data_IF_671955451147
#
_entry.id   IF_671955451147
#
_cell.length_a   1.000
_cell.length_b   1.000
_cell.length_c   1.000
_cell.angle_alpha   90.00
_cell.angle_beta   90.00
_cell.angle_gamma   90.00
#
_symmetry.space_group_name_H-M   'P 1'
#
loop_
_entity.id
_entity.type
_entity.pdbx_description
1 polymer ?
#
# COMPACT_ATOMS: atom_id res chain seq x y z
N UNK A 1 -27.98 -37.01 0.37
CA UNK A 1 -27.25 -35.60 0.60
C UNK A 1 -27.31 -34.57 -1.06
N UNK A 2 -28.38 -33.71 -1.17
CA UNK A 2 -28.48 -33.58 -1.93
C UNK A 2 -26.92 -32.30 -2.58
N UNK A 3 -26.43 -32.22 -3.73
CA UNK A 3 -25.46 -32.25 -4.20
C UNK A 3 -25.14 -30.38 -3.74
N UNK A 4 -23.97 -30.02 -3.29
CA UNK A 4 -24.08 -28.91 -2.88
C UNK A 4 -23.95 -27.65 -4.45
N UNK A 5 -24.49 -26.48 -4.49
CA UNK A 5 -24.40 -25.76 -5.78
C UNK A 5 -23.18 -24.63 -5.37
N UNK A 6 -22.98 -24.36 -6.28
CA UNK A 6 -21.99 -23.22 -5.85
C UNK A 6 -22.82 -21.66 -5.31
N UNK A 7 -24.03 -20.83 -5.74
CA UNK A 7 -25.14 -20.37 -4.91
C UNK A 7 -24.93 -21.10 -3.28
N UNK A 8 -24.87 -21.92 -2.77
CA UNK A 8 -25.42 -23.15 -1.71
C UNK A 8 -23.63 -22.81 -1.02
N UNK A 9 -22.82 -23.31 -1.20
CA UNK A 9 -21.54 -22.87 -0.84
C UNK A 9 -21.38 -21.52 -0.55
N UNK A 10 -21.53 -20.20 -1.29
CA UNK A 10 -21.36 -19.21 -0.90
C UNK A 10 -22.11 -18.71 0.37
N UNK A 11 -23.61 -19.19 0.12
CA UNK A 11 -23.82 -18.64 1.17
C UNK A 11 -23.62 -19.20 2.56
N UNK A 12 -23.45 -20.68 2.28
CA UNK A 12 -22.85 -20.96 3.92
C UNK A 12 -21.53 -20.71 3.91
N UNK A 13 -20.39 -20.01 2.89
CA UNK A 13 -19.20 -19.24 3.46
C UNK A 13 -19.95 -18.11 3.74
N UNK A 14 -20.39 -16.86 3.53
CA UNK A 14 -20.83 -15.67 4.01
C UNK A 14 -21.55 -15.77 4.97
N UNK A 15 -22.21 -17.36 5.83
CA UNK A 15 -23.10 -17.51 7.02
C UNK A 15 -22.04 -17.51 7.44
N UNK A 16 -20.85 -18.01 7.79
CA UNK A 16 -19.55 -18.39 8.63
C UNK A 16 -19.00 -16.94 8.82
N UNK A 17 -18.53 -16.12 7.56
CA UNK A 17 -17.74 -15.01 7.69
C UNK A 17 -18.59 -13.88 8.41
N UNK A 18 -19.98 -14.19 8.91
CA UNK A 18 -20.89 -12.59 9.24
C UNK A 18 -20.49 -12.73 10.66
N UNK A 19 -19.62 -13.83 11.67
CA UNK A 19 -18.93 -13.50 12.81
C UNK A 19 -17.79 -12.94 12.84
N UNK A 20 -17.33 -12.28 11.76
CA UNK A 20 -15.82 -11.56 11.57
C UNK A 20 -15.85 -10.87 10.51
N UNK A 21 -16.40 -10.68 9.72
CA UNK A 21 -16.83 -9.32 8.69
C UNK A 21 -18.06 -8.72 8.65
N UNK A 22 -17.70 -7.57 8.61
CA UNK A 22 -18.78 -6.70 7.89
C UNK A 22 -19.47 -6.80 6.28
N UNK A 23 -18.93 -7.36 5.93
CA UNK A 23 -19.09 -7.63 4.66
C UNK A 23 -18.96 -9.27 4.07
N UNK A 24 -20.08 -10.08 4.83
CA UNK A 24 -19.55 -11.58 4.16
C UNK A 24 -19.65 -11.73 3.35
N UNK A 25 -20.98 -11.31 2.81
CA UNK A 25 -21.69 -11.90 1.52
C UNK A 25 -20.51 -11.74 -0.09
N UNK A 26 -19.66 -10.02 0.15
CA UNK A 26 -18.74 -10.20 -1.25
C UNK A 26 -17.48 -10.73 -0.50
N UNK A 27 -16.85 -11.36 0.76
CA UNK A 27 -15.51 -11.87 0.98
C UNK A 27 -16.13 -13.13 0.69
N UNK A 28 -17.17 -13.66 0.67
CA UNK A 28 -17.23 -15.21 0.23
C UNK A 28 -17.52 -15.28 -0.98
N UNK A 29 -17.69 -14.25 -2.11
CA UNK A 29 -18.15 -14.33 -3.72
C UNK A 29 -16.34 -14.42 -3.81
N UNK A 30 -15.91 -13.20 -3.49
CA UNK A 30 -13.98 -13.26 -3.56
C UNK A 30 -13.60 -14.56 -3.72
N UNK A 31 -13.77 -15.25 -2.57
CA UNK A 31 -13.39 -16.68 -2.11
C UNK A 31 -13.84 -17.79 -2.80
N UNK A 32 -14.78 -17.58 -3.63
CA UNK A 32 -15.28 -18.75 -4.42
C UNK A 32 -14.66 -18.64 -5.40
N UNK A 33 -14.76 -17.38 -6.17
CA UNK A 33 -14.04 -16.87 -7.19
C UNK A 33 -12.51 -16.99 -7.51
N UNK A 34 -11.87 -16.99 -6.11
CA UNK A 34 -10.53 -17.88 -6.33
C UNK A 34 -10.28 -19.32 -6.43
N UNK A 35 -11.08 -20.16 -5.63
CA UNK A 35 -11.27 -21.21 -5.51
C UNK A 35 -11.79 -22.11 -7.00
N UNK A 36 -12.64 -21.71 -7.11
CA UNK A 36 -13.17 -22.09 -8.68
C UNK A 36 -12.43 -21.68 -9.84
N UNK A 37 -11.39 -20.61 -9.78
CA UNK A 37 -10.60 -19.96 -10.95
C UNK A 37 -12.12 -19.66 -11.96
N UNK A 38 -12.92 -18.29 -10.98
CA UNK A 38 -13.61 -18.06 -11.69
C UNK A 38 -13.99 -16.52 -11.91
N UNK A 39 -15.09 -15.72 -12.91
CA UNK A 39 -15.02 -14.42 -12.83
C UNK A 39 -16.50 -14.70 -12.35
N UNK A 40 -16.81 -13.42 -11.83
CA UNK A 40 -18.30 -13.03 -11.38
C UNK A 40 -19.10 -13.16 -12.27
N UNK A 41 -19.06 -12.65 -13.94
CA UNK A 41 -19.64 -13.08 -14.46
C UNK A 41 -20.30 -14.38 -14.59
N UNK A 42 -19.42 -15.54 -14.99
CA UNK A 42 -19.34 -16.78 -14.88
C UNK A 42 -19.64 -17.42 -13.65
N UNK A 43 -19.51 -16.73 -12.61
CA UNK A 43 -20.41 -17.35 -11.21
C UNK A 43 -21.47 -17.35 -11.51
N UNK A 44 -22.46 -16.25 -11.73
CA UNK A 44 -24.09 -15.73 -12.40
C UNK A 44 -24.38 -16.88 -13.11
N UNK A 45 -23.50 -16.93 -14.43
CA UNK A 45 -24.28 -17.97 -15.29
C UNK A 45 -24.03 -19.84 -15.04
N UNK A 46 -23.44 -20.01 -13.53
CA UNK A 46 -23.23 -21.13 -13.31
C UNK A 46 -23.24 -21.52 -11.42
N UNK A 47 -23.82 -20.38 -11.26
CA UNK A 47 -24.37 -20.53 -9.91
C UNK A 47 -25.24 -22.16 -9.70
N UNK A 48 -26.40 -22.73 -10.34
CA UNK A 48 -27.00 -23.52 -9.71
C UNK A 48 -25.74 -24.52 -10.26
N UNK A 49 -25.12 -24.68 -10.56
CA UNK A 49 -24.06 -25.84 -11.24
C UNK A 49 -23.88 -26.79 -9.77
N UNK A 50 -23.63 -27.96 -9.54
CA UNK A 50 -23.27 -28.85 -8.52
C UNK A 50 -21.22 -28.49 -8.71
N UNK A 51 -20.95 -27.96 -7.05
CA UNK A 51 -20.14 -27.61 -6.50
C UNK A 51 -19.25 -28.43 -6.72
N UNK A 52 -17.58 -28.54 -7.84
CA UNK A 52 -16.47 -29.75 -7.93
C UNK A 52 -15.79 -29.91 -6.07
N UNK A 53 -15.93 -30.78 -5.49
CA UNK A 53 -15.43 -31.47 -4.34
C UNK A 53 -14.03 -30.96 -3.66
N UNK A 54 -12.91 -31.21 -5.01
CA UNK A 54 -11.81 -30.44 -4.75
C UNK A 54 -11.97 -28.98 -4.40
N UNK A 55 -12.39 -28.12 -5.30
CA UNK A 55 -12.50 -26.79 -5.25
C UNK A 55 -13.29 -26.41 -4.19
N UNK A 56 -13.89 -26.96 -3.87
CA UNK A 56 -14.72 -26.86 -2.11
C UNK A 56 -14.31 -26.81 -1.32
N UNK A 57 -13.26 -27.77 -1.29
CA UNK A 57 -11.75 -27.83 0.23
C UNK A 57 -10.98 -26.89 -0.26
N UNK A 58 -11.13 -26.21 -1.33
CA UNK A 58 -10.05 -25.39 -1.17
C UNK A 58 -10.83 -23.93 -0.60
N UNK A 59 -11.93 -23.57 -1.10
CA UNK A 59 -12.91 -22.88 -0.47
C UNK A 59 -13.07 -22.65 0.81
N UNK A 60 -13.61 -23.53 1.86
CA UNK A 60 -13.72 -24.44 2.96
C UNK A 60 -12.31 -24.04 3.74
N UNK A 61 -11.31 -23.99 3.06
CA UNK A 61 -9.78 -23.62 3.26
C UNK A 61 -9.17 -22.29 3.78
N UNK A 62 -9.99 -21.75 2.78
CA UNK A 62 -10.16 -20.06 2.73
C UNK A 62 -11.05 -19.41 3.64
N UNK A 63 -12.18 -19.91 3.88
CA UNK A 63 -13.03 -19.37 5.05
C UNK A 63 -12.54 -20.18 6.04
N UNK A 64 -12.00 -20.41 6.78
CA UNK A 64 -10.96 -21.32 7.65
C UNK A 64 -9.99 -19.93 8.04
N UNK A 65 -9.04 -20.19 6.66
CA UNK A 65 -8.01 -19.24 6.79
C UNK A 65 -8.88 -17.86 7.62
N UNK A 66 -9.59 -16.99 7.21
CA UNK A 66 -10.32 -15.65 7.26
C UNK A 66 -10.90 -15.59 8.09
N UNK A 67 -11.56 -16.75 9.27
CA UNK A 67 -12.23 -16.70 10.13
C UNK A 67 -10.85 -16.70 11.41
N UNK A 68 -10.13 -17.46 11.10
CA UNK A 68 -9.19 -17.07 11.93
C UNK A 68 -8.13 -15.47 12.13
N UNK A 69 -8.37 -14.17 11.32
CA UNK A 69 -8.72 -13.36 10.96
C UNK A 69 -7.23 -13.22 9.88
N UNK A 70 -7.20 -13.92 8.90
CA UNK A 70 -6.16 -13.65 7.64
C UNK A 70 -6.94 -12.64 7.27
N UNK A 71 -5.88 -11.58 6.52
CA UNK A 71 -6.48 -10.50 5.78
C UNK A 71 -7.54 -11.46 4.09
N UNK A 72 -8.38 -11.18 3.66
CA UNK A 72 -9.62 -10.94 2.80
C UNK A 72 -8.24 -11.25 1.39
N UNK A 73 -7.15 -9.98 1.52
CA UNK A 73 -6.33 -9.62 0.59
C UNK A 73 -5.25 -10.51 0.09
N UNK A 74 -4.57 -10.91 1.67
CA UNK A 74 -3.55 -12.14 1.56
C UNK A 74 -4.20 -12.92 1.48
N UNK A 75 -5.32 -14.01 1.52
CA UNK A 75 -6.00 -15.34 0.69
C UNK A 75 -6.17 -14.85 -0.72
N UNK A 76 -6.73 -14.12 -1.04
CA UNK A 76 -6.65 -13.74 -2.28
C UNK A 76 -4.90 -13.32 -3.34
N UNK A 77 -4.74 -13.03 -2.81
CA UNK A 77 -2.97 -12.76 -3.29
C UNK A 77 -2.89 -11.27 -4.07
N UNK A 78 -4.20 -10.40 -4.37
CA UNK A 78 -3.91 -9.13 -4.39
C UNK A 78 -5.14 -8.53 -4.01
N UNK A 79 -5.11 -7.07 -4.51
CA UNK A 79 -5.90 -6.12 -3.89
C UNK A 79 -5.85 -5.21 -5.26
N UNK A 80 -6.97 -4.42 -5.68
CA UNK A 80 -6.98 -2.95 -6.40
C UNK A 80 -6.97 -1.97 -5.49
N UNK A 81 -5.99 -0.91 -6.43
CA UNK A 81 -5.73 0.40 -5.57
C UNK A 81 -5.84 1.12 -6.50
N UNK A 82 -6.33 2.21 -6.89
CA UNK A 82 -6.08 3.72 -8.07
C UNK A 82 -6.82 3.00 -9.34
N UNK A 83 -7.26 2.34 -9.28
CA UNK A 83 -7.63 1.22 -10.57
C UNK A 83 -6.77 0.41 -11.18
N UNK A 84 -5.65 0.33 -10.32
CA UNK A 84 -4.10 -1.12 -11.02
C UNK A 84 -4.64 -1.97 -9.86
N UNK A 85 -3.83 -3.17 -10.20
CA UNK A 85 -4.37 -4.30 -9.58
C UNK A 85 -2.73 -4.65 -8.92
N UNK A 86 -2.49 -4.72 -7.66
CA UNK A 86 -1.09 -5.44 -7.01
C UNK A 86 -1.30 -6.55 -6.27
N UNK A 87 -0.25 -7.23 -6.28
CA UNK A 87 0.10 -8.12 -5.62
C UNK A 87 0.08 -8.41 -4.15
N UNK A 88 -0.57 -8.49 -2.77
CA UNK A 88 -0.23 -8.39 -2.19
C UNK A 88 -0.16 -9.44 -0.84
N UNK A 89 0.35 -9.73 0.45
CA UNK A 89 0.51 -10.65 0.67
C UNK A 89 0.99 -10.71 2.09
N UNK A 90 1.53 -11.58 3.44
CA UNK A 90 2.16 -11.75 4.37
C UNK A 90 3.57 -10.99 4.10
N UNK A 91 3.77 -9.86 4.94
CA UNK A 91 5.12 -8.86 4.99
C UNK A 91 5.07 -7.45 4.32
N UNK A 92 3.88 -7.00 3.68
CA UNK A 92 3.43 -5.96 2.69
C UNK A 92 1.90 -4.96 3.81
N UNK A 93 2.24 -4.12 4.13
CA UNK A 93 0.99 -3.71 4.14
C UNK A 93 0.12 -3.50 3.06
N UNK A 94 -1.66 -3.54 3.24
CA UNK A 94 -2.64 -3.89 2.60
C UNK A 94 -2.59 -2.51 2.06
N UNK A 95 -3.17 -1.79 0.42
CA UNK A 95 -3.14 -0.74 0.20
C UNK A 95 -4.28 -0.38 0.43
N UNK A 96 -4.42 0.85 1.10
CA UNK A 96 -6.30 1.61 1.51
C UNK A 96 -6.43 2.65 0.60
N UNK A 97 -7.93 2.34 0.76
CA UNK A 97 -8.83 3.42 0.14
C UNK A 97 -8.34 5.12 0.04
N UNK A 98 -8.60 5.42 1.39
CA UNK A 98 -7.93 6.58 2.25
C UNK A 98 -6.43 7.16 1.68
N UNK A 99 -5.63 6.15 1.12
CA UNK A 99 -4.36 6.54 0.58
C UNK A 99 -4.26 6.77 -0.57
N UNK A 100 -5.84 6.84 -1.47
CA UNK A 100 -5.80 6.94 -3.14
C UNK A 100 -5.29 8.91 -3.10
N UNK A 101 -6.17 9.66 -2.02
CA UNK A 101 -6.06 10.96 -1.89
C UNK A 101 -4.76 11.22 -1.66
N UNK A 102 -3.54 10.47 -1.05
CA UNK A 102 -2.26 11.22 -1.25
C UNK A 102 -1.88 11.06 -2.66
N UNK A 103 -1.84 9.37 -3.64
CA UNK A 103 -1.81 9.38 -5.26
C UNK A 103 -2.49 10.74 -5.64
N UNK A 104 -3.71 11.01 -5.27
CA UNK A 104 -4.68 12.17 -6.10
C UNK A 104 -4.29 13.89 -5.82
N UNK A 105 -3.59 14.03 -4.81
CA UNK A 105 -2.66 15.36 -4.39
C UNK A 105 -1.54 15.14 -5.41
N UNK A 106 -0.59 14.26 -5.23
CA UNK A 106 0.58 14.04 -6.27
C UNK A 106 0.41 14.36 -7.23
N UNK A 107 -0.78 13.61 -8.83
CA UNK A 107 -0.84 13.61 -9.91
C UNK A 107 -1.39 15.03 -10.06
N UNK A 108 -1.66 15.45 -9.16
CA UNK A 108 -2.50 17.39 -9.32
C UNK A 108 -1.49 18.15 -9.57
N UNK A 109 -0.28 17.75 -8.46
CA UNK A 109 0.82 18.42 -7.63
C UNK A 109 1.83 18.95 -9.20
N UNK A 110 2.20 17.62 -10.04
CA UNK A 110 3.32 17.18 -10.80
C UNK A 110 2.15 16.92 -12.30
N UNK A 111 0.79 17.52 -12.36
CA UNK A 111 0.53 17.66 -13.63
C UNK A 111 1.06 18.44 -14.49
N UNK A 112 1.00 18.25 -16.01
CA UNK A 112 1.63 19.23 -16.70
C UNK A 112 3.22 19.07 -16.99
N UNK A 113 3.90 18.48 -15.53
CA UNK A 113 5.37 18.12 -15.88
C UNK A 113 5.74 16.65 -16.15
N UNK A 114 7.34 17.40 -17.21
CA UNK A 114 7.39 16.44 -17.76
C UNK A 114 8.50 15.91 -17.34
N UNK A 115 8.74 13.88 -17.28
CA UNK A 115 9.79 13.03 -16.93
C UNK A 115 9.66 13.42 -15.15
N UNK A 116 9.00 13.84 -14.04
CA UNK A 116 8.84 13.89 -13.27
C UNK A 116 9.88 12.91 -12.21
N UNK A 117 10.48 13.17 -11.52
CA UNK A 117 11.22 12.37 -10.59
C UNK A 117 10.63 12.67 -8.80
N UNK A 118 10.26 11.15 -8.73
CA UNK A 118 9.14 10.77 -7.32
C UNK A 118 9.87 10.24 -6.71
N UNK A 119 10.11 10.24 -5.60
CA UNK A 119 10.33 9.88 -4.22
C UNK A 119 9.44 8.74 -3.17
N UNK A 120 9.51 7.58 -3.71
CA UNK A 120 8.28 6.97 -2.30
C UNK A 120 9.11 6.24 -1.28
N UNK A 121 8.60 6.82 -0.19
CA UNK A 121 9.82 6.35 1.18
C UNK A 121 8.79 5.67 1.89
N UNK A 122 8.85 4.45 2.75
CA UNK A 122 7.96 3.46 3.07
C UNK A 122 7.70 2.93 2.25
N UNK A 123 7.68 2.14 0.87
CA UNK A 123 6.53 2.15 -0.46
C UNK A 123 5.97 0.68 -0.13
N UNK A 124 6.00 0.05 0.90
CA UNK A 124 5.63 -1.25 1.12
C UNK A 124 5.65 -1.74 0.07
N UNK A 125 3.78 -2.16 -0.57
CA UNK A 125 3.43 -2.60 -1.74
C UNK A 125 4.12 -2.29 -3.30
N UNK A 126 4.71 -0.69 -2.96
CA UNK A 126 4.82 0.39 -3.94
C UNK A 126 3.64 0.57 -4.68
N UNK A 127 2.69 0.66 -4.13
CA UNK A 127 1.09 1.00 -4.58
C UNK A 127 1.11 2.03 -4.84
N UNK A 128 1.84 3.50 -3.90
CA UNK A 128 1.61 4.94 -3.94
C UNK A 128 2.33 5.33 -4.78
N UNK A 129 3.83 4.92 -5.15
CA UNK A 129 4.71 5.49 -6.42
C UNK A 129 4.45 5.15 -7.57
N UNK A 130 3.74 3.76 -7.91
CA UNK A 130 3.50 2.81 -9.10
C UNK A 130 2.13 3.72 -9.52
N UNK A 131 1.26 4.08 -8.36
CA UNK A 131 -0.09 4.80 -9.12
C UNK A 131 -0.04 6.34 -9.58
N UNK A 132 1.21 6.58 -8.83
CA UNK A 132 1.64 8.16 -9.12
C UNK A 132 1.84 8.10 -10.78
N UNK A 133 2.89 7.49 -10.80
CA UNK A 133 4.04 7.13 -11.78
C UNK A 133 3.42 6.73 -13.30
N UNK A 134 2.69 5.88 -13.12
CA UNK A 134 1.61 5.11 -14.07
C UNK A 134 0.46 6.34 -14.56
N UNK A 135 0.23 7.64 -13.65
CA UNK A 135 -0.40 8.42 -14.16
C UNK A 135 0.18 9.83 -14.97
N UNK A 136 1.47 9.47 -14.81
CA UNK A 136 2.54 10.98 -15.21
C UNK A 136 3.36 10.70 -16.56
N UNK A 137 3.52 11.00 -17.20
CA UNK A 137 4.24 11.05 -18.71
C UNK A 137 5.44 11.15 -18.20
N UNK A 138 6.14 9.74 -18.35
CA UNK A 138 7.99 9.85 -18.35
C UNK A 138 8.29 9.82 -16.95
N UNK A 139 7.20 10.02 -15.93
CA UNK A 139 7.64 9.84 -14.53
C UNK A 139 8.83 8.28 -14.09
N UNK A 140 9.72 9.10 -13.53
CA UNK A 140 10.90 8.28 -13.05
C UNK A 140 10.43 8.03 -11.61
N UNK A 141 10.74 6.64 -11.27
CA UNK A 141 10.23 6.34 -9.66
C UNK A 141 11.28 5.46 -8.65
N UNK A 142 11.35 6.19 -7.71
CA UNK A 142 12.56 5.51 -6.46
C UNK A 142 11.85 5.44 -5.81
N UNK A 143 11.94 4.18 -5.24
CA UNK A 143 10.65 3.22 -4.01
C UNK A 143 11.93 2.79 -2.82
N UNK A 144 11.76 3.29 -1.91
CA UNK A 144 12.68 3.27 -0.94
C UNK A 144 10.90 2.15 0.41
N UNK A 145 12.26 1.48 1.01
CA UNK A 145 11.73 0.30 2.22
C UNK A 145 13.00 -0.06 2.56
N UNK A 146 12.51 -0.05 3.70
CA UNK A 146 13.89 -1.25 4.70
C UNK A 146 14.03 -2.98 4.20
N UNK A 147 12.82 -3.22 4.46
CA UNK A 147 12.88 -4.66 4.37
C UNK A 147 13.02 -5.31 2.54
N UNK A 148 13.23 -6.37 2.47
CA UNK A 148 13.41 -7.18 0.90
C UNK A 148 12.00 -6.91 0.70
N UNK A 149 11.25 -7.75 1.89
CA UNK A 149 9.70 -8.19 1.18
C UNK A 149 8.89 -7.30 0.51
N UNK A 150 8.94 -5.91 1.07
CA UNK A 150 8.33 -4.62 0.52
C UNK A 150 8.61 -4.71 -0.60
N UNK A 151 10.59 -4.48 -0.76
CA UNK A 151 10.84 -4.16 -2.34
C UNK A 151 10.53 -5.28 -3.48
N UNK A 152 10.71 -6.10 -3.34
CA UNK A 152 10.07 -7.60 -3.79
C UNK A 152 8.82 -7.37 -4.53
N UNK A 153 7.75 -6.71 -4.19
CA UNK A 153 6.46 -6.88 -4.23
C UNK A 153 6.46 -5.44 -5.15
N UNK A 154 6.63 -4.47 -4.53
CA UNK A 154 7.26 -3.16 -5.26
C UNK A 154 7.68 -3.45 -6.88
N UNK A 155 8.60 -4.16 -6.50
CA UNK A 155 9.51 -4.90 -8.21
C UNK A 155 8.15 -4.90 -8.74
N UNK A 156 7.70 -6.31 -8.55
CA UNK A 156 6.35 -7.05 -9.17
C UNK A 156 5.81 -6.32 -9.39
N UNK A 157 4.89 -5.55 -8.18
CA UNK A 157 3.81 -4.63 -8.79
C UNK A 157 3.97 -3.64 -9.67
N UNK A 158 5.42 -2.90 -10.16
CA UNK A 158 5.76 -2.03 -10.69
C UNK A 158 5.47 -2.71 -12.55
N UNK A 159 6.36 -3.89 -12.58
CA UNK A 159 5.83 -4.56 -13.53
C UNK A 159 4.99 -5.33 -13.90
N UNK A 160 4.19 -5.45 -13.36
CA UNK A 160 2.44 -5.80 -13.74
C UNK A 160 2.01 -4.61 -14.18
N UNK A 161 2.09 -3.18 -13.51
CA UNK A 161 1.44 -2.16 -14.15
C UNK A 161 1.96 -1.57 -15.11
N UNK A 162 3.42 -2.49 -15.55
CA UNK A 162 4.05 -1.70 -17.12
C UNK A 162 4.92 -0.68 -16.84
N UNK A 163 5.44 -0.59 -14.78
CA UNK A 163 6.75 0.84 -15.38
C UNK A 163 7.61 0.19 -16.00
N UNK A 164 8.54 0.86 -16.10
CA UNK A 164 10.28 0.55 -16.88
C UNK A 164 11.20 1.22 -16.13
N UNK A 165 10.60 2.23 -15.93
CA UNK A 165 11.38 3.17 -15.24
C UNK A 165 11.78 3.55 -13.76
N UNK A 166 11.95 2.31 -13.10
CA UNK A 166 12.01 2.08 -11.27
C UNK A 166 13.00 2.11 -10.47
N UNK A 167 13.53 2.63 -9.63
CA UNK A 167 14.56 2.06 -8.97
C UNK A 167 14.41 1.64 -7.69
N UNK A 168 14.68 0.71 -7.37
CA UNK A 168 13.96 -0.04 -5.98
C UNK A 168 15.25 0.20 -5.09
N UNK A 169 14.95 0.55 -3.87
CA UNK A 169 15.96 0.92 -2.76
C UNK A 169 16.09 0.30 -1.67
N UNK A 170 16.79 -0.04 -0.96
CA UNK A 170 16.73 -0.16 0.71
C UNK A 170 17.53 0.88 1.04
N UNK A 171 16.42 0.75 2.26
CA UNK A 171 17.50 1.91 2.89
C UNK A 171 16.57 2.27 4.59
N UNK A 172 16.72 2.86 5.12
CA UNK A 172 16.46 2.84 7.05
C UNK A 172 15.90 4.45 6.69
N UNK A 173 14.95 5.07 6.47
CA UNK A 173 14.52 6.34 6.42
C UNK A 173 14.36 7.10 7.83
N UNK A 174 14.80 6.31 8.82
CA UNK A 174 15.14 7.13 10.44
C UNK A 174 16.96 7.69 10.01
N UNK A 175 17.40 6.72 9.36
CA UNK A 175 18.82 7.14 9.07
C UNK A 175 19.20 8.15 7.71
N UNK A 176 18.34 8.21 7.30
CA UNK A 176 18.42 9.16 5.95
C UNK A 176 18.76 8.52 4.77
N UNK A 177 19.29 9.44 3.65
CA UNK A 177 19.59 8.85 2.78
C UNK A 177 21.23 8.15 2.64
N UNK A 178 22.32 8.00 3.37
CA UNK A 178 23.01 7.96 3.90
C UNK A 178 22.83 6.19 3.56
N UNK A 179 22.08 5.65 4.28
CA UNK A 179 21.94 4.41 4.59
C UNK A 179 21.74 3.51 3.72
N UNK A 180 20.97 4.09 1.85
CA UNK A 180 20.09 3.93 1.18
C UNK A 180 21.51 3.12 0.25
N UNK A 181 21.19 1.99 -0.42
CA UNK A 181 21.19 0.77 -1.18
C UNK A 181 20.58 0.71 -2.61
N UNK A 182 20.76 0.91 -3.79
CA UNK A 182 19.94 -0.08 -4.79
C UNK A 182 19.97 -1.17 -5.02
N UNK A 183 19.02 -1.79 -5.51
CA UNK A 183 18.87 -3.11 -5.44
C UNK A 183 18.42 -3.63 -6.74
N UNK A 184 18.57 -4.41 -6.90
CA UNK A 184 17.91 -5.62 -8.09
C UNK A 184 17.11 -6.89 -7.51
N UNK A 185 16.32 -7.31 -8.18
CA UNK A 185 16.20 -8.84 -7.98
C UNK A 185 16.24 -9.55 -9.47
N UNK A 186 17.16 -11.00 -8.98
CA UNK A 186 17.13 -11.66 -10.49
C UNK A 186 17.01 -12.78 -9.82
N UNK A 187 15.37 -13.19 -10.37
CA UNK A 187 14.36 -14.26 -9.47
C UNK A 187 14.84 -13.98 -8.49
N UNK A 188 14.49 -14.85 -7.60
CA UNK A 188 14.25 -15.04 -6.00
C UNK A 188 15.71 -14.60 -5.40
N UNK A 189 17.03 -14.12 -6.03
CA UNK A 189 17.94 -13.12 -5.52
C UNK A 189 18.25 -12.33 -5.67
N UNK A 190 18.35 -11.69 -4.53
CA UNK A 190 18.70 -10.01 -4.11
C UNK A 190 20.23 -9.55 -4.43
N UNK A 191 20.38 -8.79 -5.14
CA UNK A 191 21.72 -8.23 -5.26
C UNK A 191 21.86 -6.84 -4.76
N UNK A 192 23.09 -5.97 -4.18
CA UNK A 192 22.76 -4.43 -4.23
C UNK A 192 23.94 -3.79 -5.71
N UNK A 193 23.30 -2.58 -6.23
CA UNK A 193 24.33 -1.58 -6.83
C UNK A 193 24.65 -0.52 -5.98
N UNK A 194 25.17 0.16 -6.66
CA UNK A 194 25.50 1.61 -6.97
C UNK A 194 24.19 2.57 -6.76
N UNK A 195 24.41 3.16 -6.18
CA UNK A 195 23.14 4.46 -6.31
C UNK A 195 22.94 5.35 -7.41
N UNK A 196 21.70 5.70 -8.07
CA UNK A 196 21.80 5.96 -9.41
C UNK A 196 22.02 7.31 -9.40
N UNK A 197 23.87 7.71 -10.43
CA UNK A 197 24.48 9.22 -10.25
C UNK A 197 23.24 10.46 -10.06
N UNK A 198 22.03 10.62 -10.33
CA UNK A 198 21.06 11.28 -10.51
C UNK A 198 19.85 11.12 -9.60
N UNK A 199 19.87 10.40 -8.24
CA UNK A 199 19.34 10.29 -7.09
C UNK A 199 19.62 11.59 -6.00
N UNK A 200 18.56 12.02 -6.10
CA UNK A 200 18.11 13.35 -5.70
C UNK A 200 17.53 14.68 -6.76
N UNK A 201 17.16 16.07 -6.15
CA UNK A 201 16.36 16.80 -6.79
C UNK A 201 15.24 16.22 -7.39
N UNK A 202 14.57 15.30 -6.50
CA UNK A 202 13.08 15.18 -6.80
C UNK A 202 11.95 16.09 -6.14
N UNK A 203 11.50 16.39 -7.66
CA UNK A 203 9.64 16.64 -7.74
C UNK A 203 9.06 16.53 -6.83
N UNK A 204 8.92 15.41 -6.28
CA UNK A 204 8.04 14.94 -5.38
C UNK A 204 8.53 13.91 -4.64
N UNK A 205 8.23 14.59 -2.94
CA UNK A 205 8.66 13.15 -2.07
C UNK A 205 7.19 12.27 -1.88
N UNK A 206 7.23 11.44 -1.75
CA UNK A 206 5.98 10.88 -0.86
C UNK A 206 5.95 9.68 -0.11
N UNK A 207 5.32 9.85 1.24
CA UNK A 207 5.02 8.66 1.85
C UNK A 207 3.99 8.35 2.54
N UNK A 208 3.48 6.84 2.93
CA UNK A 208 2.95 6.48 4.19
C UNK A 208 3.30 6.12 4.83
N UNK A 209 4.05 6.34 6.03
CA UNK A 209 5.01 5.99 6.40
C UNK A 209 4.06 5.75 8.00
N UNK A 210 4.27 4.57 8.85
CA UNK A 210 4.22 3.56 9.67
C UNK A 210 3.97 5.12 10.49
N UNK A 211 2.97 5.20 10.93
CA UNK A 211 2.00 6.36 12.05
C UNK A 211 1.31 5.86 13.06
N UNK A 212 0.90 4.72 13.69
CA UNK A 212 0.05 4.06 14.56
C UNK A 212 1.25 4.40 15.98
N UNK A 213 0.65 4.73 16.77
CA UNK A 213 1.39 5.00 18.39
C UNK A 213 1.12 3.49 18.68
N UNK A 214 2.14 3.07 19.38
CA UNK A 214 3.12 2.01 19.48
C UNK A 214 1.83 1.31 20.67
N UNK A 215 1.23 1.84 22.04
CA UNK A 215 0.67 1.49 22.76
C UNK A 215 -0.73 1.25 22.09
N UNK A 216 -1.10 2.03 20.66
CA UNK A 216 -2.48 1.39 20.42
C UNK A 216 -2.29 0.16 19.23
N UNK A 217 -1.05 -0.39 19.04
CA UNK A 217 -0.99 -2.04 17.91
C UNK A 217 -2.14 -2.29 18.88
N UNK A 218 -1.33 -3.31 19.85
CA UNK A 218 -1.89 -4.02 20.18
C UNK A 218 -3.60 -4.12 20.41
N UNK A 219 -4.23 -2.94 20.58
CA UNK A 219 -5.33 -2.70 20.55
C UNK A 219 -6.03 -3.15 19.36
N UNK A 220 -5.85 -3.31 18.01
CA UNK A 220 -6.36 -3.21 16.69
C UNK A 220 -7.08 -4.47 16.43
N UNK A 221 -7.65 -4.07 15.57
CA UNK A 221 -8.52 -5.73 14.97
C UNK A 221 -7.78 -6.65 14.76
N UNK A 222 -7.68 -8.72 14.81
CA UNK A 222 -7.34 -9.37 14.65
C UNK A 222 -6.82 -9.41 13.18
N UNK A 223 -7.23 -8.90 12.21
CA UNK A 223 -6.90 -8.54 11.08
C UNK A 223 -5.75 -8.01 10.67
N UNK A 224 -5.97 -6.45 11.27
CA UNK A 224 -4.83 -5.69 10.96
C UNK A 224 -3.05 -5.77 12.16
N UNK A 225 -3.44 -6.89 13.16
CA UNK A 225 -2.50 -7.44 13.59
C UNK A 225 -1.75 -8.72 12.50
N UNK A 226 -2.47 -8.75 11.84
CA UNK A 226 -1.86 -9.84 10.79
C UNK A 226 -1.12 -9.31 9.54
N UNK A 227 -1.04 -7.80 9.32
CA UNK A 227 -0.08 -6.88 8.87
C UNK A 227 1.36 -7.18 9.56
N UNK A 228 2.31 -6.55 8.74
CA UNK A 228 3.54 -6.20 9.68
C UNK A 228 3.35 -5.29 10.35
N UNK A 229 4.09 -5.06 11.67
CA UNK A 229 4.19 -4.44 12.93
C UNK A 229 4.79 -2.90 12.09
N UNK A 230 5.73 -3.40 11.61
CA UNK A 230 7.00 -2.50 11.04
C UNK A 230 6.20 -1.86 10.24
N UNK A 231 4.83 -1.69 9.55
CA UNK A 231 4.12 -1.18 8.77
C UNK A 231 3.50 -0.40 9.09
N UNK A 232 2.93 -0.36 10.63
CA UNK A 232 2.43 0.22 11.54
C UNK A 232 2.35 0.97 12.65
N UNK A 233 3.78 0.56 13.17
CA UNK A 233 4.26 1.16 14.18
C UNK A 233 5.04 2.92 13.91
N UNK A 234 4.31 3.86 14.33
CA UNK A 234 5.04 5.27 14.33
C UNK A 234 6.24 5.60 15.75
N UNK A 235 6.30 4.39 16.44
CA UNK A 235 6.92 5.64 17.87
C UNK A 235 5.82 4.99 18.89
N UNK A 236 6.35 5.89 20.09
CA UNK A 236 5.36 5.94 21.27
C UNK A 236 4.91 7.37 20.75
N UNK A 237 4.58 8.29 19.87
CA UNK A 237 3.55 9.60 20.03
C UNK A 237 2.97 9.25 18.62
N UNK A 238 4.01 8.03 17.30
CA UNK A 238 3.09 7.97 16.21
C UNK A 238 3.82 9.14 14.96
N UNK A 239 4.88 9.86 15.75
CA UNK A 239 5.32 11.07 15.12
C UNK A 239 6.79 10.30 14.14
N UNK A 240 7.45 9.62 14.75
CA UNK A 240 9.09 9.28 14.46
C UNK A 240 9.43 9.60 12.72
N UNK A 241 8.47 9.04 12.40
CA UNK A 241 8.69 8.73 10.67
C UNK A 241 8.70 10.40 9.92
N UNK A 242 7.56 11.45 10.62
CA UNK A 242 7.46 11.94 10.03
C UNK A 242 8.38 13.42 9.94
N UNK A 243 9.01 13.46 11.57
CA UNK A 243 10.43 14.40 12.01
C UNK A 243 11.68 13.91 11.58
N UNK A 244 11.65 12.27 10.61
CA UNK A 244 12.87 11.88 10.00
C UNK A 244 12.78 12.42 8.52
N UNK A 245 11.51 12.13 7.99
CA UNK A 245 11.38 12.32 6.39
C UNK A 245 11.60 14.27 6.45
N UNK A 246 10.54 14.80 7.18
CA UNK A 246 11.21 16.12 7.25
C UNK A 246 12.79 16.61 7.17
N UNK A 247 13.16 15.97 8.49
CA UNK A 247 14.72 16.70 8.56
C UNK A 247 15.82 16.10 7.17
N UNK A 248 15.42 14.48 7.31
CA UNK A 248 16.70 14.06 6.02
C UNK A 248 16.15 14.08 4.53
N UNK A 249 15.19 14.74 4.26
CA UNK A 249 14.69 14.51 2.67
C UNK A 249 14.51 16.02 2.37
N UNK A 250 14.31 17.33 2.97
CA UNK A 250 14.13 18.20 2.43
C UNK A 250 15.00 18.74 1.24
N UNK A 251 15.99 18.28 1.77
CA UNK A 251 17.86 18.92 1.40
C UNK A 251 17.91 18.10 -0.28
N UNK A 252 16.64 17.09 -0.50
CA UNK A 252 17.12 16.24 -1.81
C UNK A 252 15.48 16.82 -2.79
N UNK A 253 14.63 17.45 -2.26
CA UNK A 253 14.14 18.27 -3.36
C UNK A 253 14.57 19.17 -4.31
N UNK A 254 13.67 19.44 -5.69
CA UNK A 254 13.97 20.44 -6.17
C UNK A 254 13.60 21.78 -5.58
N UNK A 255 14.28 22.89 -6.42
CA UNK A 255 13.60 24.11 -5.91
C UNK A 255 12.57 24.42 -5.76
N UNK A 256 11.36 23.58 -6.89
CA UNK A 256 9.69 23.64 -6.58
C UNK A 256 8.88 22.59 -6.11
N UNK A 257 10.09 21.37 -5.87
CA UNK A 257 9.92 20.01 -5.24
C UNK A 257 8.90 20.19 -3.73
N UNK A 258 8.00 19.28 -3.67
CA UNK A 258 6.79 19.31 -2.80
C UNK A 258 7.70 18.12 -2.25
N UNK A 259 7.18 18.13 -0.74
CA UNK A 259 6.84 16.82 0.15
C UNK A 259 4.93 16.53 0.65
N UNK A 260 5.11 14.75 0.98
CA UNK A 260 3.49 15.12 0.87
C UNK A 260 3.68 13.71 1.49
N UNK A 261 2.81 13.56 2.80
CA UNK A 261 2.79 12.14 3.44
C UNK A 261 1.49 12.26 4.08
N UNK A 262 1.25 11.15 3.49
CA UNK A 262 -0.20 10.49 4.45
C UNK A 262 -0.46 10.42 6.61
N UNK A 263 -0.89 10.78 7.33
CA UNK A 263 -1.35 11.35 8.27
C UNK A 263 -2.44 9.93 8.75
N UNK A 264 -2.32 9.57 10.26
CA UNK A 264 -3.58 9.03 11.00
C UNK A 264 -4.79 10.79 10.77
N UNK A 265 -5.90 10.31 11.17
CA UNK A 265 -7.00 11.64 11.38
C UNK A 265 -6.94 12.52 12.28
N UNK A 266 -6.01 11.95 13.65
CA UNK A 266 -5.70 13.13 14.66
C UNK A 266 -4.60 13.78 14.74
N UNK A 267 -3.37 13.30 13.22
CA UNK A 267 -2.06 13.86 14.02
C UNK A 267 -2.07 15.37 13.05
N UNK A 268 -2.79 16.04 12.74
CA UNK A 268 -2.91 17.17 11.67
C UNK A 268 -2.11 18.19 12.23
N UNK A 269 -2.43 18.24 13.72
CA UNK A 269 -1.41 19.65 14.16
C UNK A 269 -0.11 19.56 14.14
N UNK A 270 0.06 17.94 14.61
CA UNK A 270 2.02 18.04 15.20
C UNK A 270 2.36 17.96 13.98
N UNK A 271 1.72 17.07 12.85
CA UNK A 271 2.45 16.68 11.76
C UNK A 271 2.59 18.04 10.71
N UNK A 272 1.77 19.48 11.11
CA UNK A 272 1.92 20.55 10.45
C UNK A 272 2.61 21.05 10.83
N UNK A 273 3.03 21.28 11.95
CA UNK A 273 3.74 21.90 12.99
C UNK A 273 5.13 21.87 12.49
N UNK A 274 5.77 19.79 12.46
CA UNK A 274 6.83 19.55 12.22
C UNK A 274 7.42 19.72 10.79
N UNK A 275 6.20 19.92 10.18
CA UNK A 275 7.31 20.48 8.64
C UNK A 275 7.07 22.34 8.11
N UNK A 276 6.47 22.81 9.08
CA UNK A 276 6.45 23.94 9.39
C UNK A 276 7.87 24.94 9.30
N UNK A 277 8.52 23.92 10.49
CA UNK A 277 9.94 23.79 11.04
C UNK A 277 11.30 24.19 10.27
N UNK A 278 10.85 23.30 8.54
CA UNK A 278 11.38 23.65 7.34
C UNK A 278 11.19 23.90 5.99
N UNK A 279 9.58 24.00 6.15
CA UNK A 279 8.86 24.60 4.95
C UNK A 279 8.19 25.72 5.15
N UNK A 280 8.22 26.89 4.08
CA UNK A 280 7.39 28.08 4.06
C UNK A 280 5.79 27.86 4.42
N UNK A 281 5.54 26.63 3.38
CA UNK A 281 3.59 26.31 3.39
C UNK A 281 3.65 24.90 3.47
N UNK A 282 2.78 24.80 4.50
CA UNK A 282 2.18 23.94 4.90
C UNK A 282 0.61 23.78 5.33
N UNK A 283 0.03 22.95 4.15
CA UNK A 283 -1.50 22.52 4.16
C UNK A 283 -1.95 20.78 4.51
N UNK A 284 -3.00 20.84 5.40
CA UNK A 284 -3.30 19.57 5.08
C UNK A 284 -4.80 19.18 4.29
N UNK A 285 -4.82 18.25 3.57
CA UNK A 285 -5.85 18.12 2.99
C UNK A 285 -7.03 16.62 3.84
N UNK A 286 -8.46 16.63 3.67
CA UNK A 286 -9.40 15.77 3.81
C UNK A 286 -9.48 14.73 3.19
N UNK A 287 -9.61 13.52 3.22
CA UNK A 287 -10.54 12.68 2.34
C UNK A 287 -11.82 12.81 2.36
N UNK A 288 -12.08 11.98 1.76
CA UNK A 288 -13.98 11.66 1.37
C UNK A 288 -14.40 11.83 2.56
N UNK A 289 -14.69 11.05 3.68
CA UNK A 289 -14.99 11.80 4.94
C UNK A 289 -14.63 12.45 5.50
N UNK A 290 -13.92 13.35 5.41
CA UNK A 290 -13.75 14.58 6.14
C UNK A 290 -12.29 14.65 7.02
N UNK A 291 -12.06 13.51 7.33
CA UNK A 291 -10.85 12.91 7.95
C UNK A 291 -9.64 13.61 7.59
N UNK A 292 -8.84 14.61 8.33
CA UNK A 292 -7.31 14.84 7.64
C UNK A 292 -6.87 13.91 7.54
N UNK A 293 -6.01 13.50 6.32
CA UNK A 293 -5.15 12.25 5.82
C UNK A 293 -3.76 12.83 5.05
N UNK A 294 -3.43 14.12 4.51
CA UNK A 294 -2.39 14.24 3.77
C UNK A 294 -1.68 15.51 3.97
N UNK A 295 -0.75 15.74 4.90
CA UNK A 295 0.12 16.94 4.87
C UNK A 295 0.82 16.93 3.53
N UNK A 296 0.88 18.36 3.17
CA UNK A 296 1.77 18.94 1.82
C UNK A 296 2.62 20.22 2.02
N UNK A 297 3.74 19.79 2.10
CA UNK A 297 4.95 20.65 2.39
C UNK A 297 5.61 21.43 0.86
N UNK A 298 5.79 22.79 0.94
CA UNK A 298 6.55 22.85 0.07
C UNK A 298 7.25 24.55 0.04
N UNK A 299 8.44 25.10 -0.39
CA UNK A 299 9.11 26.29 -0.30
C UNK A 299 8.06 27.50 -1.09
N UNK A 300 7.02 27.56 -1.90
CA UNK A 300 6.42 28.12 -2.61
C UNK A 300 5.15 28.80 -2.07
#
# INVERSE_FOLDING_TARGET
MGKMTLSGLKALGAKRLSEVSDCPDFEAAELIYKAFGITKDSFLLERGKTADPQKTAEFEGYIEQRMAGMPLQYILGFWEFYSLKFFVGEGVLIPRADTEILVQQAINALSGKENPKVLDLCCGSGCVGTAIAKNLKGARLFSVDLFDRPLEFTEKNARLNGLSDIHIIRGDVLKGAKSFKAVCFNGDRFCEKEMPDDFGNFDLIVSNPPYIRSAVIDTLSKEVKNEPREALDGGGDGLKFYRAICENFKDLLNENGRMMVEIGFDQREEVVEIFKSRFKSTRCMTDLSGNDRVVIAADE
#
